data_IF_081470141047
#
_entry.id   IF_081470141047
#
_cell.length_a   1.000
_cell.length_b   1.000
_cell.length_c   1.000
_cell.angle_alpha   90.00
_cell.angle_beta   90.00
_cell.angle_gamma   90.00
#
_symmetry.space_group_name_H-M   'P 1'
#
loop_
_entity.id
_entity.type
_entity.pdbx_description
1 polymer ?
#
# COMPACT_ATOMS: atom_id res chain seq x y z
N UNK A 1 -3.41 -11.92 6.66
CA UNK A 1 -4.82 -11.04 6.53
C UNK A 1 -6.22 -11.22 7.75
N UNK A 2 -6.45 -11.84 7.99
CA UNK A 2 -7.76 -12.13 8.93
C UNK A 2 -7.65 -10.57 10.11
N UNK A 3 -6.59 -10.04 10.46
CA UNK A 3 -6.44 -8.67 11.08
C UNK A 3 -7.52 -7.25 10.93
N UNK A 4 -7.24 -7.66 9.41
CA UNK A 4 -8.00 -6.34 8.57
C UNK A 4 -9.44 -6.99 8.19
N UNK A 5 -10.12 -7.99 8.66
CA UNK A 5 -11.21 -8.21 8.56
C UNK A 5 -12.43 -7.93 10.02
N UNK A 6 -11.91 -7.62 10.69
CA UNK A 6 -12.44 -6.87 11.96
C UNK A 6 -12.28 -5.36 12.32
N UNK A 7 -11.20 -5.03 11.17
CA UNK A 7 -10.54 -3.78 11.21
C UNK A 7 -11.47 -2.37 11.24
N UNK A 8 -11.97 -1.87 12.69
CA UNK A 8 -12.86 -0.82 13.48
C UNK A 8 -12.18 0.30 12.95
N UNK A 9 -13.19 1.83 13.16
CA UNK A 9 -13.06 2.74 13.70
C UNK A 9 -12.05 3.24 14.30
N UNK A 10 -11.94 2.67 15.32
CA UNK A 10 -11.21 3.11 16.70
C UNK A 10 -9.74 2.75 16.48
N UNK A 11 -9.68 1.04 15.53
CA UNK A 11 -8.72 0.55 15.30
C UNK A 11 -7.39 1.49 14.66
N UNK A 12 -8.53 1.84 13.36
CA UNK A 12 -7.47 2.75 12.44
C UNK A 12 -7.38 3.86 13.18
N UNK A 13 -7.48 4.97 14.17
CA UNK A 13 -7.37 5.76 14.49
C UNK A 13 -6.29 5.31 15.44
N UNK A 14 -6.12 4.63 16.33
CA UNK A 14 -5.31 4.19 17.28
C UNK A 14 -3.65 4.02 16.18
N UNK A 15 -3.71 2.86 15.13
CA UNK A 15 -3.19 2.95 14.08
C UNK A 15 -2.34 4.20 13.68
N UNK A 16 -3.34 5.22 13.21
CA UNK A 16 -2.74 6.39 12.51
C UNK A 16 -1.94 7.75 13.72
N UNK A 17 -1.78 7.07 14.59
CA UNK A 17 -1.46 7.66 16.21
C UNK A 17 0.47 7.39 16.17
N UNK A 18 1.06 5.91 15.63
CA UNK A 18 1.71 5.65 15.42
C UNK A 18 2.89 6.27 14.44
N UNK A 19 3.85 6.81 14.88
CA UNK A 19 5.20 7.14 14.21
C UNK A 19 5.02 6.73 12.36
N UNK A 20 5.57 7.16 11.67
CA UNK A 20 5.85 7.19 10.32
C UNK A 20 6.21 5.50 10.22
N UNK A 21 7.92 5.23 10.98
CA UNK A 21 8.16 4.15 10.79
C UNK A 21 7.48 2.82 11.56
N UNK A 22 6.58 3.22 12.72
CA UNK A 22 5.85 2.42 13.55
C UNK A 22 5.13 1.95 12.40
N UNK A 23 4.06 2.92 11.75
CA UNK A 23 3.61 2.66 10.63
C UNK A 23 3.53 1.54 9.88
N UNK A 24 4.78 1.79 9.18
CA UNK A 24 5.49 0.87 8.21
C UNK A 24 5.85 -0.03 8.67
N UNK A 25 6.22 -0.27 10.24
CA UNK A 25 6.62 -2.04 11.06
C UNK A 25 5.25 -2.62 10.58
N UNK A 26 4.10 -2.10 11.06
CA UNK A 26 2.87 -2.97 11.15
C UNK A 26 2.50 -2.84 9.88
N UNK A 27 2.89 -2.12 8.82
CA UNK A 27 2.46 -2.74 7.02
C UNK A 27 3.32 -3.91 7.01
N UNK A 28 4.20 -4.06 7.52
CA UNK A 28 5.36 -5.39 6.91
C UNK A 28 4.81 -6.33 7.58
N UNK A 29 4.19 -6.45 9.01
CA UNK A 29 3.84 -7.67 9.73
C UNK A 29 2.46 -8.24 9.15
N UNK A 30 1.32 -6.75 8.32
CA UNK A 30 0.56 -7.56 7.62
C UNK A 30 0.85 -7.93 6.65
N UNK A 31 2.03 -7.68 6.02
CA UNK A 31 2.60 -8.16 4.50
C UNK A 31 2.35 -7.30 3.74
N UNK A 32 1.87 -5.92 3.95
CA UNK A 32 1.18 -4.92 2.83
C UNK A 32 2.96 -4.32 2.29
N UNK A 33 4.18 -4.37 3.13
CA UNK A 33 4.92 -4.15 3.19
C UNK A 33 6.54 -5.10 3.07
N UNK A 34 7.30 -4.87 2.37
CA UNK A 34 8.51 -6.02 2.20
C UNK A 34 9.25 -5.42 3.50
N UNK A 35 9.40 -6.65 4.47
CA UNK A 35 10.14 -6.55 5.44
C UNK A 35 12.03 -7.26 5.56
N UNK A 36 11.88 -7.93 3.97
CA UNK A 36 13.08 -8.40 3.92
C UNK A 36 12.65 -8.64 1.92
N UNK A 37 13.61 -8.44 1.12
CA UNK A 37 13.70 -9.00 -0.09
C UNK A 37 15.13 -9.57 -0.69
N UNK A 38 14.98 -9.92 -1.46
CA UNK A 38 15.69 -10.72 -2.14
C UNK A 38 16.24 -9.69 -3.49
N UNK A 39 17.53 -9.77 -4.31
CA UNK A 39 17.44 -8.77 -5.87
C UNK A 39 16.90 -9.68 -6.55
N UNK A 40 15.87 -9.21 -7.45
CA UNK A 40 15.09 -9.52 -8.77
C UNK A 40 16.19 -9.79 -9.78
N UNK A 41 17.03 -9.91 -9.97
CA UNK A 41 18.39 -9.77 -10.56
C UNK A 41 18.95 -11.23 -10.37
N UNK A 42 19.38 -11.08 -9.48
CA UNK A 42 20.23 -12.65 -9.21
C UNK A 42 20.29 -13.25 -7.71
N UNK A 43 18.68 -12.78 -7.26
CA UNK A 43 18.59 -13.58 -5.70
C UNK A 43 19.55 -13.58 -4.75
N UNK A 44 20.06 -12.81 -4.92
CA UNK A 44 21.14 -11.76 -3.67
C UNK A 44 20.48 -11.36 -2.55
N UNK A 45 21.11 -11.12 -1.21
CA UNK A 45 20.32 -10.51 -0.52
C UNK A 45 20.55 -8.72 -0.74
N UNK A 46 19.59 -8.19 -0.47
CA UNK A 46 19.34 -6.82 -0.75
C UNK A 46 19.52 -6.21 0.83
N UNK A 47 20.18 -4.81 0.95
CA UNK A 47 19.84 -3.65 1.84
C UNK A 47 19.11 -2.40 1.60
N UNK A 48 18.52 -1.72 2.27
CA UNK A 48 17.90 -0.64 2.12
C UNK A 48 18.84 0.35 2.17
N UNK A 49 18.78 1.04 0.91
CA UNK A 49 19.76 2.25 0.97
C UNK A 49 18.47 3.73 1.10
N UNK A 50 18.76 4.59 2.17
CA UNK A 50 18.21 5.44 2.51
C UNK A 50 18.52 6.85 1.89
N UNK A 51 17.96 7.06 0.97
CA UNK A 51 18.77 8.26 0.09
C UNK A 51 18.74 9.81 1.35
N UNK A 52 19.24 10.82 1.28
CA UNK A 52 19.17 12.04 1.85
C UNK A 52 17.88 12.58 1.43
N UNK A 53 17.69 12.99 1.89
CA UNK A 53 15.65 13.96 1.62
C UNK A 53 14.94 13.32 1.20
N UNK A 54 14.96 11.64 1.08
CA UNK A 54 13.71 10.89 0.64
C UNK A 54 13.24 9.99 2.14
N UNK A 55 11.71 9.87 2.13
CA UNK A 55 11.22 9.15 2.76
C UNK A 55 11.91 7.65 3.07
N UNK A 56 11.54 7.11 1.78
CA UNK A 56 11.34 6.06 1.34
C UNK A 56 12.63 5.71 0.31
N UNK A 57 13.68 4.83 1.09
CA UNK A 57 14.93 4.64 0.04
C UNK A 57 14.56 3.39 -1.46
N UNK A 58 15.92 2.67 -1.85
CA UNK A 58 15.74 1.90 -2.37
C UNK A 58 16.40 0.83 -1.76
N UNK A 59 15.81 -0.66 -2.39
CA UNK A 59 16.63 -2.35 -1.89
C UNK A 59 17.58 -2.29 -3.14
N UNK A 60 18.90 -2.43 -2.51
CA UNK A 60 19.97 -2.48 -3.30
C UNK A 60 20.87 -3.66 -2.91
N UNK A 61 20.73 -4.32 -4.39
CA UNK A 61 21.84 -5.70 -4.15
C UNK A 61 23.04 -5.62 -3.57
N UNK A 62 23.33 -6.28 -2.96
CA UNK A 62 24.84 -6.44 -2.27
C UNK A 62 25.75 -7.27 -2.77
N UNK A 63 25.22 -7.93 -4.23
CA UNK A 63 26.89 -8.72 -4.79
C UNK A 63 26.68 -7.65 -5.73
N UNK A 64 28.32 -7.81 -5.46
CA UNK A 64 28.99 -6.82 -6.29
C UNK A 64 29.32 -6.28 -7.74
N UNK A 65 28.44 -7.69 -8.73
CA UNK A 65 28.72 -7.38 -10.13
C UNK A 65 27.36 -7.17 -10.63
N UNK A 66 26.03 -7.59 -9.41
CA UNK A 66 24.55 -7.30 -9.93
C UNK A 66 24.36 -5.69 -9.74
N UNK A 67 24.50 -5.35 -8.32
CA UNK A 67 24.15 -3.73 -8.44
C UNK A 67 22.92 -3.49 -8.69
N UNK A 68 22.21 -4.34 -8.29
CA UNK A 68 20.61 -3.59 -8.85
C UNK A 68 19.60 -3.01 -7.64
N UNK A 69 18.74 -2.01 -8.61
CA UNK A 69 18.10 -1.25 -7.31
C UNK A 69 16.43 -1.29 -7.84
N UNK A 70 16.10 -1.14 -6.82
CA UNK A 70 14.44 -1.37 -7.08
C UNK A 70 13.79 -0.39 -4.98
N UNK A 71 12.70 0.12 -5.76
CA UNK A 71 12.06 1.42 -5.05
C UNK A 71 11.94 0.26 -3.64
N UNK A 72 11.51 1.19 -2.63
CA UNK A 72 11.33 0.39 -1.51
C UNK A 72 10.28 -0.03 -1.11
N UNK A 73 9.03 0.56 -1.90
CA UNK A 73 7.85 0.51 -2.38
C UNK A 73 7.25 -0.53 -3.38
N UNK A 74 8.59 -1.03 -4.28
CA UNK A 74 7.83 -1.27 -5.59
C UNK A 74 7.63 -2.66 -5.67
N UNK A 75 6.28 -3.48 -6.02
CA UNK A 75 5.54 -4.07 -5.78
C UNK A 75 5.00 -4.59 -4.63
N UNK A 76 4.10 -3.50 -4.16
CA UNK A 76 3.25 -3.23 -3.10
C UNK A 76 2.27 -2.75 -3.62
N UNK A 77 1.57 -2.25 -2.86
CA UNK A 77 -0.12 -1.75 -2.93
C UNK A 77 0.28 -0.26 -3.06
N UNK A 78 1.25 0.04 -2.16
CA UNK A 78 2.03 1.25 -2.26
C UNK A 78 2.90 1.87 -3.48
N UNK A 79 2.85 0.79 -4.65
CA UNK A 79 3.99 1.37 -5.73
C UNK A 79 3.74 2.54 -6.45
N UNK A 80 4.53 3.20 -6.42
CA UNK A 80 4.94 4.51 -7.53
C UNK A 80 4.13 5.73 -6.58
N UNK A 81 3.43 5.80 -5.23
CA UNK A 81 2.73 7.11 -4.47
C UNK A 81 3.72 8.40 -4.34
N UNK A 82 3.74 9.13 -4.37
CA UNK A 82 4.75 9.74 -3.75
C UNK A 82 4.03 11.02 -2.06
N UNK A 83 2.32 9.75 -2.05
CA UNK A 83 2.10 10.02 -0.66
C UNK A 83 2.82 9.12 0.35
N UNK A 84 2.40 9.74 1.72
CA UNK A 84 2.61 8.56 2.64
C UNK A 84 2.06 7.15 2.58
N UNK A 85 2.57 5.99 2.76
CA UNK A 85 1.89 4.93 2.92
C UNK A 85 0.67 4.92 3.92
N UNK A 86 0.89 5.72 5.05
CA UNK A 86 -0.19 6.07 5.89
C UNK A 86 -1.24 7.02 5.70
N UNK A 87 -0.71 7.50 4.64
CA UNK A 87 -2.39 8.57 3.79
C UNK A 87 -2.86 7.62 2.96
N UNK A 88 -2.58 6.92 2.09
CA UNK A 88 -3.17 5.93 1.39
C UNK A 88 -3.54 4.95 1.72
N UNK A 89 -3.19 4.21 3.47
CA UNK A 89 -4.39 2.78 3.96
C UNK A 89 -5.02 4.20 4.57
N UNK A 90 -5.42 5.31 4.89
CA UNK A 90 -6.76 5.83 5.31
C UNK A 90 -7.40 6.14 4.87
N UNK A 91 -6.82 7.02 3.53
CA UNK A 91 -8.30 6.85 2.37
C UNK A 91 -8.20 5.68 1.81
N UNK A 92 -7.82 4.82 2.12
CA UNK A 92 -8.42 3.31 1.09
C UNK A 92 -9.22 2.91 2.53
N UNK A 93 -8.76 3.19 3.62
CA UNK A 93 -10.09 2.26 4.85
C UNK A 93 -11.19 3.32 3.89
N UNK A 94 -11.01 4.66 4.07
CA UNK A 94 -12.61 5.43 4.07
C UNK A 94 -13.37 4.73 3.54
N UNK A 95 -12.35 4.50 1.60
CA UNK A 95 -13.10 4.35 0.47
C UNK A 95 -14.14 2.95 0.85
N UNK A 96 -12.99 1.30 1.00
CA UNK A 96 -13.74 0.67 1.31
C UNK A 96 -15.25 0.51 2.29
N UNK A 97 -14.90 1.37 3.07
CA UNK A 97 -16.32 1.13 4.20
C UNK A 97 -17.21 2.62 4.12
N UNK A 98 -17.29 3.09 2.43
CA UNK A 98 -17.47 4.57 2.06
C UNK A 98 -18.30 5.42 3.50
N UNK A 99 -17.11 5.50 3.81
CA UNK A 99 -17.32 6.62 4.93
C UNK A 99 -16.67 7.57 4.69
N UNK A 100 -17.71 8.70 4.38
CA UNK A 100 -17.91 10.87 4.55
C UNK A 100 -17.90 10.37 2.72
N UNK A 101 -17.92 11.70 1.94
CA UNK A 101 -17.83 12.48 1.10
C UNK A 101 -16.57 13.00 0.31
N UNK A 102 -15.65 12.90 -0.77
CA UNK A 102 -14.67 13.68 -0.52
C UNK A 102 -14.16 14.99 -0.27
N UNK A 103 -15.13 16.19 0.02
CA UNK A 103 -14.87 17.16 1.22
C UNK A 103 -14.32 16.36 2.71
N UNK A 104 -15.31 15.25 3.33
CA UNK A 104 -14.18 15.07 4.35
C UNK A 104 -13.47 14.11 4.51
N UNK A 105 -12.68 12.81 3.06
CA UNK A 105 -11.81 12.46 2.55
C UNK A 105 -10.36 13.34 2.83
N UNK A 106 -10.79 14.41 2.33
CA UNK A 106 -9.62 15.49 1.64
C UNK A 106 -9.75 16.17 3.35
N UNK A 107 -10.23 16.57 4.06
CA UNK A 107 -10.63 16.67 5.48
C UNK A 107 -9.37 15.85 6.14
N UNK A 108 -10.12 14.53 6.36
CA UNK A 108 -9.44 13.58 7.08
C UNK A 108 -7.79 13.26 6.62
N UNK A 109 -7.90 13.01 5.98
CA UNK A 109 -6.16 12.73 5.14
C UNK A 109 -5.25 13.73 4.55
N UNK A 110 -5.97 15.29 4.28
CA UNK A 110 -4.92 16.59 3.89
C UNK A 110 -4.47 15.55 2.20
N UNK A 111 -5.17 15.31 1.74
CA UNK A 111 -5.09 14.78 0.12
C UNK A 111 -5.72 15.68 -0.64
N UNK A 112 -5.29 16.52 -1.55
CA UNK A 112 -5.99 17.13 -2.56
C UNK A 112 -7.34 16.16 -3.02
N UNK A 113 -7.93 17.10 -3.25
CA UNK A 113 -9.53 16.70 -4.26
C UNK A 113 -8.90 15.71 -5.02
N UNK A 114 -8.31 16.81 -6.21
CA UNK A 114 -7.69 15.95 -7.81
C UNK A 114 -7.02 14.32 -6.43
N UNK A 115 -6.19 14.05 -6.69
CA UNK A 115 -5.36 12.93 -5.81
C UNK A 115 -6.67 12.05 -5.41
N UNK A 116 -7.27 12.36 -4.67
CA UNK A 116 -7.93 11.47 -4.69
C UNK A 116 -8.78 10.73 -5.42
N UNK A 117 -9.56 11.48 -6.27
CA UNK A 117 -10.44 10.85 -7.38
C UNK A 117 -9.57 10.15 -8.33
N UNK A 118 -8.43 10.46 -8.44
CA UNK A 118 -7.01 9.33 -8.66
C UNK A 118 -7.09 7.91 -8.27
N UNK A 119 -7.14 8.53 -6.55
CA UNK A 119 -6.75 7.19 -5.76
C UNK A 119 -8.14 6.29 -5.58
N UNK A 120 -8.87 6.75 -6.18
CA UNK A 120 -10.76 6.08 -5.88
C UNK A 120 -10.61 5.12 -7.37
N UNK A 121 -10.22 5.86 -8.33
CA UNK A 121 -9.69 5.27 -9.86
C UNK A 121 -8.91 4.00 -9.53
N UNK A 122 -7.69 4.05 -9.00
CA UNK A 122 -6.84 2.98 -8.68
C UNK A 122 -7.13 2.14 -7.48
N UNK A 123 -8.01 2.56 -6.75
CA UNK A 123 -8.18 1.39 -6.10
C UNK A 123 -9.33 0.34 -6.40
N UNK A 124 -10.64 1.02 -7.67
CA UNK A 124 -11.62 0.12 -8.49
C UNK A 124 -11.01 -0.80 -9.37
N UNK A 125 -9.72 -0.31 -10.01
CA UNK A 125 -9.11 -1.02 -10.57
C UNK A 125 -8.51 -1.99 -10.18
N UNK A 126 -7.71 -2.21 -8.55
CA UNK A 126 -7.28 -3.58 -7.88
C UNK A 126 -8.32 -3.85 -7.59
N UNK A 127 -9.48 -3.69 -7.18
CA UNK A 127 -10.90 -4.84 -7.01
C UNK A 127 -11.02 -5.22 -8.37
N UNK A 128 -11.25 -4.57 -9.19
CA UNK A 128 -11.81 -5.60 -10.34
C UNK A 128 -10.54 -6.64 -11.07
N UNK A 129 -8.99 -5.75 -10.95
CA UNK A 129 -8.05 -7.63 -11.20
C UNK A 129 -8.19 -8.12 -9.92
N UNK A 130 -8.51 -7.64 -9.29
CA UNK A 130 -8.98 -9.22 -8.19
C UNK A 130 -10.16 -9.96 -8.49
N UNK A 131 -11.08 -9.41 -8.95
CA UNK A 131 -12.32 -10.44 -9.69
C UNK A 131 -11.78 -11.03 -10.81
N UNK A 132 -10.93 -10.48 -11.48
CA UNK A 132 -10.78 -11.18 -12.74
C UNK A 132 -9.51 -12.45 -12.65
N UNK A 133 -8.94 -12.32 -11.47
CA UNK A 133 -7.73 -13.20 -10.60
C UNK A 133 -8.61 -14.21 -10.23
N UNK A 134 -9.82 -14.29 -9.39
CA UNK A 134 -10.29 -14.66 -8.39
C UNK A 134 -11.96 -14.54 -9.44
N UNK A 135 -12.33 -15.46 -10.44
CA UNK A 135 -13.51 -15.60 -10.92
C UNK A 135 -14.29 -16.21 -10.12
N UNK A 136 -15.37 -15.04 -9.79
CA UNK A 136 -16.72 -15.44 -8.93
C UNK A 136 -17.27 -15.57 -10.18
N UNK A 137 -18.00 -16.97 -10.38
CA UNK A 137 -19.15 -17.04 -11.24
C UNK A 137 -20.66 -16.59 -10.82
N UNK A 138 -20.72 -15.23 -11.66
CA UNK A 138 -21.28 -14.51 -11.68
C UNK A 138 -22.37 -14.75 -12.53
N UNK A 139 -23.66 -15.73 -12.55
CA UNK A 139 -24.68 -16.33 -12.95
C UNK A 139 -24.97 -17.93 -13.01
N UNK A 140 -26.00 -18.70 -12.96
CA UNK A 140 -26.58 -19.56 -12.84
C UNK A 140 -26.52 -20.07 -13.95
N UNK A 141 -26.21 -21.43 -14.19
CA UNK A 141 -26.49 -22.35 -15.51
C UNK A 141 -27.86 -21.46 -15.82
N UNK A 142 -27.97 -20.75 -17.18
CA UNK A 142 -29.32 -20.37 -17.78
C UNK A 142 -29.86 -21.68 -18.25
N UNK A 143 -31.40 -21.52 -17.93
CA UNK A 143 -32.40 -22.51 -17.90
C UNK A 143 -32.34 -22.64 -19.33
#
# INVERSE_FOLDING_TARGET
>A
MEQLKNFKPFDLHEKLRLSDNDFDAWLEELGLLHGKRTCYKCGGRTTINVMKDERYGCWRCTTRNCRAKQGYLCGTFFEGTHLTTKKVFHLSYLWAYRLGKYNYMEFATGISSHSIVDWMSFFRDVCAENFVKNEILIGGEGN
#
